data_IF_708886133994
#
_entry.id   IF_708886133994
#
_cell.length_a   1.000
_cell.length_b   1.000
_cell.length_c   1.000
_cell.angle_alpha   90.00
_cell.angle_beta   90.00
_cell.angle_gamma   90.00
#
_symmetry.space_group_name_H-M   'P 1'
#
loop_
_entity.id
_entity.type
_entity.pdbx_description
1 polymer ?
#
# COMPACT_ATOMS: atom_id res chain seq x y z
N UNK A 1 24.57 -5.55 29.11
CA UNK A 1 24.32 -4.31 27.90
C UNK A 1 23.29 -4.39 27.61
N UNK A 2 22.30 -4.89 27.88
CA UNK A 2 20.93 -5.21 26.90
C UNK A 2 19.50 -4.70 27.18
N UNK A 3 19.66 -3.49 28.24
CA UNK A 3 17.92 -2.81 29.48
C UNK A 3 17.63 -2.23 28.71
N UNK A 4 18.96 -0.98 27.78
CA UNK A 4 18.61 0.01 27.52
C UNK A 4 17.73 -0.51 25.69
N UNK A 5 18.33 -1.03 25.14
CA UNK A 5 17.47 -1.93 23.62
C UNK A 5 15.96 -1.98 24.03
N UNK A 6 15.66 -2.89 25.22
CA UNK A 6 14.59 -3.28 25.12
C UNK A 6 13.18 -1.92 25.58
N UNK A 7 13.62 -1.13 26.26
CA UNK A 7 13.06 0.13 26.61
C UNK A 7 12.74 0.66 25.22
N UNK A 8 13.95 1.30 24.87
CA UNK A 8 13.72 2.30 23.83
C UNK A 8 12.86 1.34 22.38
N UNK A 9 12.99 0.09 22.68
CA UNK A 9 12.03 -0.31 21.65
C UNK A 9 10.52 -0.68 22.10
N UNK A 10 10.68 -0.75 22.99
CA UNK A 10 9.19 -0.37 23.80
C UNK A 10 8.27 0.81 23.47
N UNK A 11 9.06 2.00 23.27
CA UNK A 11 9.24 3.31 23.29
C UNK A 11 8.76 3.90 21.94
N UNK A 12 10.02 3.04 21.04
CA UNK A 12 9.58 3.21 19.47
C UNK A 12 8.07 2.32 19.27
N UNK A 13 7.94 1.05 19.63
CA UNK A 13 7.07 0.68 18.96
C UNK A 13 5.09 1.84 19.84
N UNK A 14 5.39 1.85 21.47
CA UNK A 14 4.28 2.62 21.49
C UNK A 14 3.84 4.02 20.50
N UNK A 15 4.61 5.29 20.50
CA UNK A 15 4.63 5.83 19.26
C UNK A 15 4.12 5.71 18.21
N UNK A 16 4.76 4.37 17.25
CA UNK A 16 4.73 4.07 15.72
C UNK A 16 3.04 3.90 16.34
N UNK A 17 2.05 3.45 17.02
CA UNK A 17 0.91 2.56 16.98
C UNK A 17 0.10 4.08 17.88
N UNK A 18 0.95 5.09 18.54
CA UNK A 18 -0.46 6.18 18.66
C UNK A 18 -0.57 7.17 17.41
N UNK A 19 0.90 7.29 16.14
CA UNK A 19 1.02 7.74 15.33
C UNK A 19 -0.04 6.46 14.08
N UNK A 20 -0.13 5.66 13.95
CA UNK A 20 -1.48 4.68 13.09
C UNK A 20 -2.47 5.18 13.86
N UNK A 21 -2.87 5.35 14.93
CA UNK A 21 -4.30 5.25 15.67
C UNK A 21 -5.00 6.96 14.95
N UNK A 22 -3.63 7.91 14.75
CA UNK A 22 -4.46 8.98 14.37
C UNK A 22 -4.63 9.30 13.42
N UNK A 23 -6.14 10.23 13.67
CA UNK A 23 -7.09 10.58 12.84
C UNK A 23 -6.51 11.03 11.25
N UNK A 24 -5.40 11.88 11.29
CA UNK A 24 -4.54 12.62 10.45
C UNK A 24 -3.62 12.06 9.92
N UNK A 25 -3.01 10.63 10.29
CA UNK A 25 -1.90 10.13 9.76
C UNK A 25 -1.77 9.72 8.47
N UNK A 26 -2.95 9.56 7.40
CA UNK A 26 -2.41 9.12 6.18
C UNK A 26 -2.34 10.66 5.55
N UNK A 27 -2.29 11.15 5.85
CA UNK A 27 -2.08 12.90 5.00
C UNK A 27 -0.42 13.09 5.32
N UNK A 28 0.34 12.09 5.20
CA UNK A 28 1.46 11.87 5.72
C UNK A 28 2.42 10.70 4.66
N UNK A 29 1.43 10.01 4.27
CA UNK A 29 1.76 9.02 3.61
C UNK A 29 2.52 9.24 2.71
N UNK A 30 1.95 9.88 1.36
CA UNK A 30 2.55 10.72 0.12
C UNK A 30 3.85 10.44 0.57
N UNK A 31 4.40 11.71 1.43
CA UNK A 31 5.41 12.23 1.95
C UNK A 31 6.51 11.32 2.07
N UNK A 32 6.05 9.95 3.22
CA UNK A 32 6.96 9.27 3.33
C UNK A 32 6.98 8.01 2.21
N UNK A 33 6.37 7.70 1.68
CA UNK A 33 6.43 6.52 0.36
C UNK A 33 7.79 7.24 -0.26
N UNK A 34 7.19 8.46 -1.24
CA UNK A 34 8.10 9.50 -1.71
C UNK A 34 9.67 9.71 -1.06
N UNK A 35 9.85 10.42 -0.11
CA UNK A 35 11.17 10.62 0.35
C UNK A 35 12.08 9.27 1.85
N UNK A 36 11.38 8.57 2.33
CA UNK A 36 12.00 7.65 2.93
C UNK A 36 12.84 6.88 1.79
N UNK A 37 14.39 6.45 3.17
CA UNK A 37 14.87 5.23 1.75
C UNK A 37 14.85 3.82 2.81
N UNK A 38 13.83 4.20 3.85
CA UNK A 38 13.78 2.71 4.74
C UNK A 38 12.81 1.92 4.12
N UNK A 39 12.78 0.30 3.54
CA UNK A 39 11.56 0.10 3.32
C UNK A 39 10.62 -0.60 3.93
N UNK A 40 11.27 -0.33 5.35
CA UNK A 40 10.32 -1.02 6.73
C UNK A 40 9.16 0.79 7.15
N UNK A 41 9.80 1.89 7.28
CA UNK A 41 9.29 2.76 7.13
C UNK A 41 8.10 3.07 5.99
N UNK A 42 8.16 2.83 4.88
CA UNK A 42 7.34 2.41 3.51
C UNK A 42 6.66 1.90 3.79
N UNK A 43 6.65 0.37 4.25
CA UNK A 43 5.83 -0.65 4.70
C UNK A 43 4.29 0.10 6.12
N UNK A 44 5.36 0.54 6.68
CA UNK A 44 4.40 1.19 8.23
C UNK A 44 3.30 2.28 7.46
N UNK A 45 3.87 2.69 6.71
CA UNK A 45 3.33 3.98 5.74
C UNK A 45 2.12 3.38 5.51
N UNK A 46 2.40 2.22 4.32
CA UNK A 46 1.64 1.54 4.02
C UNK A 46 0.08 0.89 5.00
N UNK A 47 0.50 0.16 6.26
CA UNK A 47 -0.08 -0.08 7.25
C UNK A 47 -1.25 1.10 7.99
N UNK A 48 -1.18 2.37 7.65
CA UNK A 48 -1.70 3.39 7.89
C UNK A 48 -2.85 3.79 7.27
N UNK A 49 -2.57 3.76 5.61
CA UNK A 49 -3.04 4.08 4.49
C UNK A 49 -4.41 2.56 4.56
N UNK A 50 -3.81 0.82 4.80
CA UNK A 50 -4.67 0.13 4.77
C UNK A 50 -6.11 0.08 6.17
N UNK A 51 -5.32 0.51 7.09
CA UNK A 51 -6.31 1.09 7.89
C UNK A 51 -7.00 2.35 7.55
N UNK A 52 -6.90 3.13 6.96
CA UNK A 52 -7.78 4.06 6.61
C UNK A 52 -8.70 3.91 5.13
N UNK A 53 -8.32 2.84 4.43
CA UNK A 53 -9.54 2.29 3.21
C UNK A 53 -10.45 1.44 3.97
N UNK A 54 -10.05 0.48 4.86
CA UNK A 54 -10.60 -0.56 5.83
C UNK A 54 -11.58 0.34 7.05
N UNK A 55 -11.46 1.61 7.21
CA UNK A 55 -12.41 2.01 8.37
C UNK A 55 -13.11 3.44 8.27
N UNK A 56 -12.47 4.33 6.91
CA UNK A 56 -13.18 5.36 6.91
C UNK A 56 -12.94 6.03 5.04
N UNK A 57 -12.76 5.16 4.72
CA UNK A 57 -12.73 5.01 2.74
C UNK A 57 -13.87 6.01 2.46
N UNK A 58 -15.30 5.60 2.44
CA UNK A 58 -16.44 5.86 2.48
C UNK A 58 -17.11 7.54 2.65
N UNK A 59 -15.88 8.04 3.98
CA UNK A 59 -16.33 9.24 4.66
C UNK A 59 -14.81 10.39 3.79
N UNK A 60 -14.46 9.66 3.09
CA UNK A 60 -13.30 10.93 2.07
C UNK A 60 -13.90 11.08 1.48
N UNK A 61 -13.34 12.54 0.76
CA UNK A 61 -14.17 13.08 -0.36
C UNK A 61 -13.77 12.45 -1.62
N UNK A 62 -13.98 12.10 -2.66
CA UNK A 62 -14.26 11.39 -3.68
C UNK A 62 -12.69 11.49 -4.36
N UNK A 63 -12.22 13.16 -4.57
CA UNK A 63 -11.27 13.53 -4.75
C UNK A 63 -9.66 13.14 -4.18
N UNK A 64 -10.46 12.60 -2.72
CA UNK A 64 -9.09 12.05 -2.26
C UNK A 64 -8.72 10.79 -1.82
N UNK A 65 -10.04 10.04 -2.86
CA UNK A 65 -10.30 8.50 -3.06
C UNK A 65 -9.29 8.23 -3.91
N UNK A 66 -9.82 8.97 -5.06
CA UNK A 66 -9.17 8.98 -6.71
C UNK A 66 -7.55 9.10 -6.48
N UNK A 67 -7.24 10.20 -6.23
CA UNK A 67 -5.33 10.47 -5.79
C UNK A 67 -5.13 9.37 -5.06
N UNK A 68 -5.41 8.83 -3.92
CA UNK A 68 -4.74 7.63 -3.19
C UNK A 68 -4.76 6.17 -4.28
N UNK A 69 -5.67 5.60 -4.79
CA UNK A 69 -6.13 5.03 -5.97
C UNK A 69 -4.68 5.17 -6.75
N UNK A 70 -4.83 6.86 -7.79
CA UNK A 70 -3.95 6.70 -8.83
C UNK A 70 -2.36 6.23 -7.79
N UNK A 71 -2.38 7.19 -7.39
CA UNK A 71 -1.11 6.67 -6.82
C UNK A 71 -0.57 5.25 -6.45
N UNK A 72 -1.24 4.51 -5.88
CA UNK A 72 -1.08 3.07 -5.32
C UNK A 72 -1.29 2.36 -6.29
N UNK A 73 -2.05 2.17 -7.70
CA UNK A 73 -1.39 1.87 -8.90
C UNK A 73 -0.66 2.31 -9.59
N UNK A 74 -0.34 3.71 -9.61
CA UNK A 74 1.38 4.00 -10.18
C UNK A 74 2.54 3.00 -9.47
N UNK A 75 2.35 3.19 -8.27
CA UNK A 75 3.19 2.63 -7.42
C UNK A 75 3.68 1.12 -7.37
N UNK A 76 2.30 0.65 -7.63
CA UNK A 76 2.33 -0.89 -8.08
C UNK A 76 2.95 -1.15 -9.18
N UNK A 77 2.63 -0.31 -10.68
CA UNK A 77 2.84 -0.80 -11.85
C UNK A 77 4.56 -0.78 -11.90
N UNK A 78 5.40 0.50 -11.37
CA UNK A 78 6.29 0.92 -11.29
C UNK A 78 7.37 0.15 -10.55
N UNK A 79 7.36 -0.75 -9.27
CA UNK A 79 8.01 -1.40 -8.43
C UNK A 79 7.49 -3.17 -9.38
N UNK A 80 6.73 -3.38 -9.62
CA UNK A 80 6.30 -4.51 -10.40
C UNK A 80 6.68 -5.09 -11.40
N UNK A 81 7.31 -4.00 -12.50
CA UNK A 81 7.37 -3.84 -13.83
C UNK A 81 9.31 -3.87 -13.49
N UNK A 82 9.87 -3.87 -12.56
CA UNK A 82 11.56 -4.29 -12.35
C UNK A 82 11.34 -5.53 -11.96
N UNK A 83 12.29 -6.47 -11.99
CA UNK A 83 13.18 -7.70 -11.50
C UNK A 83 13.34 -7.16 -9.97
N UNK A 84 12.53 -8.44 -9.30
CA UNK A 84 12.61 -8.10 -7.71
C UNK A 84 13.78 -8.71 -7.17
N UNK A 85 15.04 -8.60 -6.91
CA UNK A 85 15.66 -9.20 -6.43
C UNK A 85 15.97 -9.32 -4.84
N UNK A 86 15.60 -7.68 -4.36
CA UNK A 86 15.98 -7.72 -2.55
C UNK A 86 14.67 -8.47 -2.31
N UNK A 87 14.48 -9.18 -1.24
CA UNK A 87 13.71 -9.53 -0.24
C UNK A 87 12.78 -8.64 0.45
N UNK A 88 13.04 -7.41 0.77
CA UNK A 88 12.62 -5.94 1.21
C UNK A 88 11.65 -5.22 -0.07
N UNK A 89 11.90 -5.33 -1.04
CA UNK A 89 11.57 -4.99 -2.20
C UNK A 89 10.10 -5.70 -2.26
N UNK A 90 10.16 -7.33 -2.16
CA UNK A 90 9.09 -8.28 -2.14
C UNK A 90 7.99 -7.98 -1.85
N UNK A 91 9.06 -7.80 -0.09
CA UNK A 91 7.78 -7.75 1.39
C UNK A 91 7.07 -6.41 1.41
N UNK A 92 7.85 -5.17 0.48
CA UNK A 92 7.14 -4.16 0.40
C UNK A 92 6.48 -4.09 -1.49
N UNK A 93 6.33 -4.70 -1.94
CA UNK A 93 5.26 -4.78 -3.14
C UNK A 93 3.87 -6.19 -2.71
N UNK A 94 4.62 -7.03 -2.17
CA UNK A 94 3.25 -7.90 -0.96
C UNK A 94 2.32 -6.46 -0.33
N UNK A 95 3.13 -5.43 0.37
CA UNK A 95 1.87 -4.79 0.98
C UNK A 95 1.61 -3.94 0.47
N UNK A 96 1.46 -3.33 -1.14
CA UNK A 96 0.90 -2.68 -1.87
C UNK A 96 -0.01 -3.45 -2.38
N UNK A 97 0.18 -4.54 -2.91
CA UNK A 97 -0.97 -5.38 -3.30
C UNK A 97 -2.39 -5.76 -2.58
N UNK A 98 -1.65 -6.04 -0.94
CA UNK A 98 -2.36 -5.75 -0.18
C UNK A 98 -3.81 -4.72 -0.16
N UNK A 99 -2.76 -3.66 -0.08
CA UNK A 99 -3.58 -2.14 -0.15
C UNK A 99 -4.04 -1.74 -1.34
N UNK A 100 -3.74 -2.26 -2.66
CA UNK A 100 -4.66 -2.07 -3.66
C UNK A 100 -5.61 -3.18 -3.74
N UNK A 101 -5.77 -4.25 -3.27
CA UNK A 101 -6.95 -5.16 -2.86
C UNK A 101 -8.13 -4.39 -2.23
N UNK A 102 -7.66 -3.62 -0.74
CA UNK A 102 -8.53 -3.09 -0.15
C UNK A 102 -9.31 -1.97 -0.93
N UNK A 103 -8.48 -1.18 -1.82
CA UNK A 103 -8.93 -0.13 -2.52
C UNK A 103 -10.24 -0.76 -3.33
N UNK A 104 -10.05 -2.12 -4.14
CA UNK A 104 -10.46 -2.58 -5.31
C UNK A 104 -11.77 -2.92 -4.53
N UNK A 105 -11.92 -3.21 -3.43
CA UNK A 105 -12.93 -4.39 -2.60
C UNK A 105 -13.79 -2.76 -2.38
N UNK A 106 -13.69 -1.51 -2.28
CA UNK A 106 -14.18 -0.68 -1.48
C UNK A 106 -14.93 0.25 -2.72
N UNK A 107 -14.09 -0.31 -4.24
CA UNK A 107 -14.74 0.99 -5.26
C UNK A 107 -14.97 -0.11 -6.69
N UNK A 108 -14.65 -1.58 -6.59
CA UNK A 108 -15.04 -2.32 -7.57
C UNK A 108 -16.52 -2.79 -7.07
N UNK A 109 -17.47 -3.16 -8.13
CA UNK A 109 -17.53 -2.90 -8.94
C UNK A 109 -18.28 -1.12 -9.95
N UNK A 110 -19.07 -0.81 -8.83
CA UNK A 110 -19.37 0.84 -8.66
C UNK A 110 -18.77 2.05 -9.31
N UNK A 111 -17.87 1.88 -9.04
CA UNK A 111 -16.81 3.22 -8.90
C UNK A 111 -16.00 3.28 -9.66
N UNK A 112 -15.26 1.66 -9.45
CA UNK A 112 -14.35 1.46 -10.57
C UNK A 112 -14.60 0.04 -11.62
N UNK A 113 -15.57 0.19 -12.52
CA UNK A 113 -16.14 -1.15 -13.30
C UNK A 113 -14.96 -1.48 -14.42
N UNK A 114 -14.12 -0.76 -14.88
CA UNK A 114 -13.37 -1.10 -15.70
C UNK A 114 -12.28 -1.91 -14.85
N UNK A 115 -11.77 -2.26 -13.65
CA UNK A 115 -10.85 -3.06 -12.97
C UNK A 115 -10.24 -3.86 -13.71
N UNK A 116 -11.19 -5.21 -13.73
CA UNK A 116 -11.07 -6.40 -14.38
C UNK A 116 -10.02 -5.71 -16.04
N UNK A 117 -10.63 -5.18 -16.70
CA UNK A 117 -10.27 -5.16 -18.00
C UNK A 117 -8.66 -4.21 -18.00
N UNK A 118 -9.01 -3.17 -17.42
CA UNK A 118 -7.73 -2.56 -16.84
C UNK A 118 -6.44 -3.34 -16.63
N UNK A 119 -6.72 -4.30 -15.40
CA UNK A 119 -5.42 -5.41 -14.65
C UNK A 119 -4.84 -6.40 -16.18
N UNK A 120 -6.08 -6.58 -16.78
CA UNK A 120 -5.49 -7.64 -18.09
C UNK A 120 -5.03 -7.11 -18.57
N UNK A 121 -5.63 -5.36 -19.48
CA UNK A 121 -4.44 -4.81 -20.42
C UNK A 121 -3.03 -4.13 -19.75
N UNK A 122 -2.94 -4.01 -18.30
CA UNK A 122 -1.92 -3.83 -17.86
C UNK A 122 -0.60 -5.28 -17.82
N UNK A 123 -1.42 -6.44 -17.62
CA UNK A 123 -0.97 -7.99 -17.66
C UNK A 123 -0.17 -7.74 -19.16
N UNK A 124 -0.02 -7.20 -20.20
CA UNK A 124 0.19 -7.27 -21.63
C UNK A 124 1.84 -6.60 -21.96
N UNK A 125 2.07 -5.37 -20.63
CA UNK A 125 3.17 -4.39 -20.62
C UNK A 125 4.91 -5.29 -20.71
N UNK A 126 4.98 -6.47 -19.79
CA UNK A 126 5.67 -7.18 -19.19
C UNK A 126 5.40 -8.65 -18.64
N UNK A 127 6.32 -9.50 -18.44
CA UNK A 127 5.86 -10.93 -17.64
C UNK A 127 5.84 -10.37 -16.52
N UNK A 128 6.90 -9.71 -15.57
CA UNK A 128 6.79 -9.60 -13.70
C UNK A 128 5.22 -8.96 -13.48
N UNK A 129 5.21 -7.47 -14.54
CA UNK A 129 3.52 -7.05 -14.14
C UNK A 129 2.50 -8.25 -13.81
N UNK A 130 2.69 -8.46 -15.43
CA UNK A 130 1.44 -9.73 -15.34
C UNK A 130 1.77 -10.55 -13.85
N UNK A 131 2.89 -11.58 -13.74
CA UNK A 131 2.93 -12.27 -12.57
C UNK A 131 2.40 -11.77 -11.46
N UNK A 132 2.50 -10.46 -10.92
CA UNK A 132 2.20 -9.64 -9.75
C UNK A 132 0.49 -9.39 -10.32
N UNK A 133 0.26 -9.02 -11.38
CA UNK A 133 -1.19 -9.14 -11.62
C UNK A 133 -2.07 -10.21 -11.30
N UNK A 134 -1.44 -11.82 -10.94
CA UNK A 134 -1.86 -12.34 -11.06
C UNK A 134 -2.09 -12.67 -9.69
N UNK A 135 -1.26 -12.61 -8.55
CA UNK A 135 -1.14 -12.53 -7.24
C UNK A 135 -2.41 -11.60 -6.88
N UNK A 136 -2.38 -10.26 -7.18
CA UNK A 136 -3.33 -9.11 -6.91
C UNK A 136 -5.09 -9.58 -7.43
N UNK A 137 -5.15 -10.51 -8.38
CA UNK A 137 -6.53 -11.39 -8.59
C UNK A 137 -6.55 -12.50 -7.76
N UNK A 138 -5.46 -13.30 -7.12
CA UNK A 138 -5.46 -14.33 -6.47
C UNK A 138 -5.48 -13.90 -4.58
N UNK A 139 -5.28 -12.47 -4.67
CA UNK A 139 -6.27 -12.06 -3.16
C UNK A 139 -7.35 -11.37 -3.30
N UNK A 140 -7.42 -11.13 -4.36
CA UNK A 140 -9.22 -10.59 -4.51
C UNK A 140 -10.31 -11.66 -4.23
N UNK A 141 -9.71 -12.46 -3.71
CA UNK A 141 -11.00 -13.60 -2.97
C UNK A 141 -11.82 -12.96 -2.06
#
# INVERSE_FOLDING_TARGET
MNQSTGETQQLASKILTELKQKDTSWTRVDGILEYSQLMETKYYALQILESLIETRWKSLPREQCEGIKSFIVELVIKISSEEITSPQIKTYLQKLNLVLVQIVKQEWPKHWPTFMADIVGASKVNDNLCLNNMIILRLLR
#
